data_IF_998337446909
#
_entry.id   IF_998337446909
#
_cell.length_a   1.000
_cell.length_b   1.000
_cell.length_c   1.000
_cell.angle_alpha   90.00
_cell.angle_beta   90.00
_cell.angle_gamma   90.00
#
_symmetry.space_group_name_H-M   'P 1'
#
loop_
_entity.id
_entity.type
_entity.pdbx_description
1 polymer ?
#
# COMPACT_ATOMS: atom_id res chain seq x y z
N UNK A 1 3.32 7.29 34.89
CA UNK A 1 4.09 7.88 34.07
C UNK A 1 3.57 7.92 32.63
N UNK A 2 3.04 8.63 31.58
CA UNK A 2 2.83 8.74 30.37
C UNK A 2 3.82 8.39 29.57
N UNK A 3 5.06 8.26 30.03
CA UNK A 3 6.10 7.36 29.16
C UNK A 3 6.28 5.98 29.39
N UNK A 4 5.76 5.66 30.56
CA UNK A 4 5.51 4.12 30.54
C UNK A 4 4.27 3.45 29.53
N UNK A 5 3.27 4.17 30.05
CA UNK A 5 2.13 4.11 28.71
C UNK A 5 2.49 4.16 27.66
N UNK A 6 3.35 4.76 26.92
CA UNK A 6 3.83 5.19 25.55
C UNK A 6 4.37 3.87 25.06
N UNK A 7 4.97 2.69 25.97
CA UNK A 7 5.67 1.68 25.71
C UNK A 7 4.65 0.51 25.71
N UNK A 8 3.95 0.59 26.09
CA UNK A 8 2.39 -0.37 26.03
C UNK A 8 1.36 0.17 24.39
N UNK A 9 1.47 -1.10 23.58
CA UNK A 9 1.20 -0.61 22.08
C UNK A 9 -0.07 -0.23 22.50
N UNK A 10 -0.99 -1.01 23.20
CA UNK A 10 -2.51 -0.85 23.54
C UNK A 10 -2.79 0.49 24.21
N UNK A 11 -1.90 1.19 25.03
CA UNK A 11 -2.25 2.49 25.31
C UNK A 11 -1.39 3.91 24.83
N UNK A 12 -0.84 3.53 23.75
CA UNK A 12 -0.15 4.27 22.86
C UNK A 12 -0.91 5.69 22.21
N UNK A 13 -2.42 5.63 21.59
CA UNK A 13 -3.22 5.97 21.32
C UNK A 13 -3.64 7.04 22.55
N UNK A 14 -3.77 5.65 23.39
CA UNK A 14 -4.55 6.96 24.58
C UNK A 14 -3.71 7.48 25.21
N UNK A 15 -2.14 7.99 25.59
CA UNK A 15 -1.18 8.47 25.62
C UNK A 15 -0.52 9.29 24.92
N UNK A 16 -0.75 9.03 23.60
CA UNK A 16 -0.41 10.15 22.81
C UNK A 16 -1.71 11.76 22.74
N UNK A 17 -3.49 10.88 23.49
CA UNK A 17 -4.48 12.06 23.02
C UNK A 17 -4.12 12.95 24.67
N UNK A 18 -3.81 12.02 25.86
CA UNK A 18 -2.82 12.61 26.83
C UNK A 18 -2.17 13.49 26.90
N UNK A 19 -1.15 13.41 26.16
CA UNK A 19 0.00 14.57 25.91
C UNK A 19 -0.77 15.50 25.36
N UNK A 20 -1.47 15.36 24.15
CA UNK A 20 -2.02 16.23 22.84
C UNK A 20 -3.11 16.99 23.52
N UNK A 21 -3.50 16.53 25.01
CA UNK A 21 -4.73 17.69 25.73
C UNK A 21 -4.08 18.01 26.79
N UNK A 22 -2.67 17.79 27.53
CA UNK A 22 -2.35 18.21 28.05
C UNK A 22 -1.29 19.81 27.25
N UNK A 23 -0.52 19.65 26.17
CA UNK A 23 -0.12 20.42 25.72
C UNK A 23 -1.20 21.74 25.40
N UNK A 24 -2.34 21.35 24.94
CA UNK A 24 -3.28 22.44 24.38
C UNK A 24 -3.36 23.24 25.75
N UNK A 25 -4.01 22.80 26.95
CA UNK A 25 -4.60 23.30 27.97
C UNK A 25 -3.72 23.66 28.83
N UNK A 26 -2.37 22.96 29.37
CA UNK A 26 -1.49 23.44 30.53
C UNK A 26 -0.26 23.64 30.17
N UNK A 27 0.32 23.47 29.15
CA UNK A 27 1.45 23.38 29.00
C UNK A 27 2.20 24.93 28.92
N UNK A 28 1.18 26.29 28.69
CA UNK A 28 1.99 27.24 29.06
C UNK A 28 2.11 27.86 30.96
N UNK A 29 1.06 27.08 31.16
CA UNK A 29 1.17 27.14 32.83
C UNK A 29 1.96 26.70 33.74
N UNK A 30 2.93 25.66 33.10
CA UNK A 30 3.80 24.85 33.42
C UNK A 30 4.81 25.40 34.01
N UNK A 31 5.46 25.35 34.75
CA UNK A 31 7.10 25.56 35.29
C UNK A 31 8.20 25.04 34.37
N UNK A 32 9.42 25.63 34.03
CA UNK A 32 9.97 25.02 33.06
C UNK A 32 10.70 23.93 32.52
N UNK A 33 10.65 23.06 34.22
CA UNK A 33 10.96 21.63 34.23
C UNK A 33 10.18 20.44 34.12
N UNK A 34 8.63 21.14 33.92
CA UNK A 34 7.42 20.22 33.62
C UNK A 34 7.41 20.25 32.39
N UNK A 35 7.47 21.61 31.31
CA UNK A 35 7.44 22.00 30.49
C UNK A 35 8.37 20.86 29.57
N UNK A 36 9.73 21.13 30.47
CA UNK A 36 10.27 19.72 29.34
C UNK A 36 10.46 18.60 29.42
N UNK A 37 9.98 17.90 30.69
CA UNK A 37 9.15 16.66 30.61
C UNK A 37 8.08 16.43 29.94
N UNK A 38 7.25 16.92 29.38
CA UNK A 38 6.46 16.99 27.91
C UNK A 38 6.88 17.27 27.06
N UNK A 39 7.67 18.55 26.93
CA UNK A 39 8.22 18.02 25.45
C UNK A 39 9.02 16.84 24.95
N UNK A 40 10.23 16.06 26.03
CA UNK A 40 10.31 14.89 26.01
C UNK A 40 9.47 13.72 25.80
N UNK A 41 8.49 14.18 26.42
CA UNK A 41 7.64 12.96 26.36
C UNK A 41 6.91 12.72 24.78
N UNK A 42 6.43 13.68 24.62
CA UNK A 42 6.29 14.42 23.07
C UNK A 42 7.36 13.80 21.84
N UNK A 43 8.44 14.00 22.17
CA UNK A 43 9.49 13.79 21.27
C UNK A 43 9.35 11.87 21.14
N UNK A 44 9.12 11.85 22.80
CA UNK A 44 9.27 9.66 22.99
C UNK A 44 8.15 9.44 22.57
N UNK A 45 6.94 10.03 22.14
CA UNK A 45 5.69 9.63 21.73
C UNK A 45 5.95 9.46 19.79
N UNK A 46 6.81 10.40 19.20
CA UNK A 46 7.02 10.23 18.20
C UNK A 46 8.11 9.04 17.75
N UNK A 47 9.14 9.23 18.52
CA UNK A 47 10.24 8.32 18.37
C UNK A 47 9.86 6.99 17.99
N UNK A 48 8.61 6.47 18.95
CA UNK A 48 7.80 5.19 19.25
C UNK A 48 6.64 4.82 17.84
N UNK A 49 6.48 5.90 17.52
CA UNK A 49 5.50 5.29 16.52
C UNK A 49 5.93 4.20 15.33
N UNK A 50 7.23 4.30 15.09
CA UNK A 50 7.86 2.91 14.11
C UNK A 50 7.38 1.59 14.58
N UNK A 51 7.27 1.75 15.40
CA UNK A 51 7.04 0.26 16.69
C UNK A 51 5.65 0.18 17.06
N UNK A 52 4.91 0.81 16.62
CA UNK A 52 3.49 0.60 16.74
C UNK A 52 2.62 0.76 14.97
N UNK A 53 1.96 0.03 14.57
CA UNK A 53 1.21 -0.85 13.22
C UNK A 53 0.16 -0.65 13.14
N UNK A 54 -0.50 0.73 14.02
CA UNK A 54 -1.79 0.57 14.23
C UNK A 54 -2.51 1.62 13.81
N UNK A 55 -3.85 1.99 12.68
CA UNK A 55 -3.84 3.34 12.37
C UNK A 55 -4.84 4.06 13.48
N UNK A 56 -4.85 3.44 14.22
CA UNK A 56 -5.51 4.56 15.95
C UNK A 56 -4.04 4.90 15.87
N UNK A 57 -2.75 4.53 16.02
CA UNK A 57 -2.04 4.88 16.81
C UNK A 57 -1.70 6.32 15.79
N UNK A 58 -1.90 6.00 14.36
CA UNK A 58 -1.02 7.08 13.51
C UNK A 58 -2.16 8.19 13.77
N UNK A 59 -3.39 8.13 14.12
CA UNK A 59 -4.22 9.42 13.83
C UNK A 59 -3.78 9.97 15.36
N UNK A 60 -3.74 9.48 16.25
CA UNK A 60 -3.38 9.73 17.49
C UNK A 60 -2.06 10.56 17.57
N UNK A 61 -0.99 10.21 17.07
CA UNK A 61 -0.26 11.32 16.91
C UNK A 61 -0.46 11.96 15.91
N UNK A 62 -0.86 12.27 15.02
CA UNK A 62 -1.64 13.28 14.02
C UNK A 62 -1.89 14.70 15.11
N UNK A 63 -3.40 14.09 15.69
CA UNK A 63 -3.86 14.82 16.73
C UNK A 63 -2.48 15.38 17.45
N UNK A 64 -1.67 14.91 18.02
CA UNK A 64 -0.88 15.11 18.85
C UNK A 64 0.41 16.12 18.29
N UNK A 65 0.35 16.33 16.79
CA UNK A 65 1.23 16.98 15.77
C UNK A 65 0.33 18.30 15.99
N UNK A 66 -0.73 18.19 15.73
CA UNK A 66 -1.76 19.23 15.65
C UNK A 66 -1.35 20.80 17.26
N UNK A 67 -1.34 19.48 18.31
CA UNK A 67 -0.94 20.29 19.69
C UNK A 67 0.18 21.18 19.60
N UNK A 68 1.32 20.13 19.26
CA UNK A 68 2.58 20.82 19.24
C UNK A 68 2.70 21.69 18.53
N UNK A 69 1.60 22.09 17.56
CA UNK A 69 1.26 23.35 16.58
C UNK A 69 1.24 24.30 16.63
N UNK A 70 0.59 24.12 17.84
CA UNK A 70 -0.45 25.18 18.40
C UNK A 70 0.08 25.56 19.78
N UNK A 71 0.49 24.42 20.69
CA UNK A 71 1.32 25.44 21.91
C UNK A 71 2.85 25.56 22.18
N UNK A 72 3.54 24.68 20.80
CA UNK A 72 4.58 25.40 21.53
C UNK A 72 5.37 26.29 20.90
N UNK A 73 6.52 26.78 21.63
CA UNK A 73 7.28 27.38 20.78
C UNK A 73 7.65 27.88 19.60
N UNK A 74 8.26 28.66 18.74
CA UNK A 74 9.32 28.39 17.08
C UNK A 74 9.88 27.26 16.95
N UNK A 75 11.04 27.38 18.46
CA UNK A 75 12.28 26.26 18.36
C UNK A 75 11.62 25.12 18.57
N UNK A 76 10.67 24.51 19.79
CA UNK A 76 10.43 23.81 19.85
C UNK A 76 9.34 22.42 19.16
N UNK A 77 8.63 23.51 18.24
CA UNK A 77 8.07 23.08 17.59
C UNK A 77 8.81 22.52 16.07
N UNK A 78 9.83 23.17 16.02
CA UNK A 78 10.64 22.70 14.70
C UNK A 78 11.28 21.58 15.06
N UNK A 79 11.56 21.35 16.12
CA UNK A 79 12.48 20.30 16.66
C UNK A 79 11.70 19.12 16.51
N UNK A 80 10.02 19.15 17.12
CA UNK A 80 9.33 18.41 17.41
C UNK A 80 8.42 17.70 15.65
N UNK A 81 8.40 18.81 14.65
CA UNK A 81 7.62 18.05 13.12
C UNK A 81 8.93 17.47 12.75
N UNK A 82 10.20 17.87 13.07
CA UNK A 82 11.20 17.51 11.85
C UNK A 82 11.52 16.08 12.70
N UNK A 83 11.38 15.38 14.02
CA UNK A 83 11.05 14.21 14.46
C UNK A 83 10.04 13.87 14.19
N UNK A 84 9.03 14.10 14.07
CA UNK A 84 7.89 13.59 13.73
C UNK A 84 7.65 12.83 11.77
N UNK A 85 8.09 13.79 11.23
CA UNK A 85 8.21 13.80 9.63
C UNK A 85 9.65 12.30 9.98
N UNK A 86 10.84 12.35 10.19
CA UNK A 86 11.30 11.36 10.28
C UNK A 86 10.73 10.03 10.59
N UNK A 87 9.93 9.86 12.18
CA UNK A 87 9.24 9.08 12.36
C UNK A 87 8.11 8.62 11.39
N UNK A 88 7.54 9.39 10.56
CA UNK A 88 6.90 9.06 9.72
C UNK A 88 7.06 7.90 8.45
N UNK A 89 8.64 8.46 7.96
CA UNK A 89 8.93 8.22 7.04
C UNK A 89 9.31 6.60 7.38
N UNK A 90 10.23 6.28 8.54
CA UNK A 90 10.49 5.01 9.63
C UNK A 90 9.70 4.23 9.28
N UNK A 91 8.52 5.06 9.64
CA UNK A 91 6.85 4.01 10.22
C UNK A 91 6.71 3.77 8.67
N UNK A 92 6.11 4.15 7.81
CA UNK A 92 6.01 4.14 6.28
C UNK A 92 6.56 3.13 5.66
N UNK A 93 8.42 2.87 6.21
CA UNK A 93 9.37 1.45 5.77
C UNK A 93 9.43 0.37 6.16
N UNK A 94 8.30 0.63 7.21
CA UNK A 94 7.83 -0.43 8.34
C UNK A 94 7.03 -1.56 8.01
N UNK A 95 5.21 -0.45 7.91
CA UNK A 95 3.86 -0.85 7.21
C UNK A 95 4.19 -1.08 5.57
N UNK A 96 5.73 -1.12 5.25
CA UNK A 96 5.42 -1.67 4.10
C UNK A 96 6.05 -3.23 4.06
N UNK A 97 6.23 -3.92 5.42
CA UNK A 97 6.25 -5.10 5.69
C UNK A 97 5.60 -5.96 4.84
N UNK A 98 5.09 -5.25 3.63
CA UNK A 98 4.24 -6.47 2.46
C UNK A 98 4.92 -7.47 2.21
N UNK A 99 4.58 -8.40 2.13
CA UNK A 99 5.63 -9.85 1.58
C UNK A 99 5.98 -9.40 0.11
N UNK A 100 7.49 -9.65 0.07
CA UNK A 100 8.18 -9.57 -1.46
C UNK A 100 7.16 -9.81 -2.30
N UNK A 101 7.46 -8.87 -3.23
CA UNK A 101 6.86 -8.61 -4.55
C UNK A 101 6.40 -10.09 -5.29
N UNK A 102 7.38 -11.30 -5.10
CA UNK A 102 7.72 -12.31 -5.56
C UNK A 102 6.63 -13.43 -4.60
N UNK A 103 6.92 -13.13 -3.51
CA UNK A 103 6.24 -14.49 -2.55
C UNK A 103 4.82 -13.73 -2.58
N UNK A 104 3.95 -12.73 -3.16
CA UNK A 104 2.88 -12.37 -3.11
C UNK A 104 2.25 -12.97 -4.38
N UNK A 105 3.28 -12.82 -5.28
CA UNK A 105 3.32 -13.28 -6.74
C UNK A 105 3.15 -14.69 -6.84
N UNK A 106 3.50 -15.27 -5.83
CA UNK A 106 3.74 -16.97 -5.85
C UNK A 106 2.18 -17.67 -4.95
N UNK A 107 1.95 -16.64 -4.00
CA UNK A 107 0.89 -16.82 -3.40
C UNK A 107 -0.53 -16.80 -4.11
N UNK A 108 -0.32 -15.63 -5.06
CA UNK A 108 -1.67 -15.64 -6.04
C UNK A 108 -1.43 -16.28 -7.02
N UNK A 109 -0.48 -16.70 -7.65
CA UNK A 109 -0.43 -18.19 -8.23
C UNK A 109 -0.80 -19.30 -7.99
N UNK A 110 -1.67 -19.37 -7.37
CA UNK A 110 -2.55 -20.66 -6.65
C UNK A 110 -4.21 -19.98 -6.54
N UNK A 111 -4.65 -18.71 -6.92
CA UNK A 111 -5.88 -17.95 -7.07
C UNK A 111 -6.48 -18.20 -8.39
N UNK A 112 -7.79 -18.62 -8.70
CA UNK A 112 -8.84 -18.57 -9.72
C UNK A 112 -8.98 -16.60 -10.20
N UNK A 113 -9.16 -16.17 -11.23
CA UNK A 113 -8.84 -15.64 -12.14
C UNK A 113 -9.67 -14.36 -11.26
N UNK A 114 -11.02 -14.61 -11.16
CA UNK A 114 -11.78 -14.00 -10.19
C UNK A 114 -10.89 -13.24 -8.71
N UNK A 115 -10.39 -14.26 -7.73
CA UNK A 115 -9.92 -14.09 -6.99
C UNK A 115 -8.98 -13.02 -7.19
N UNK A 116 -7.91 -13.37 -8.49
CA UNK A 116 -6.86 -12.36 -8.85
C UNK A 116 -7.51 -11.37 -9.12
N UNK A 117 -8.22 -11.20 -9.81
CA UNK A 117 -8.89 -9.40 -10.28
C UNK A 117 -9.00 -9.18 -8.55
N UNK A 118 -9.52 -9.41 -7.71
CA UNK A 118 -10.28 -8.78 -6.72
C UNK A 118 -8.75 -8.78 -5.55
N UNK A 119 -7.73 -9.39 -5.32
CA UNK A 119 -6.62 -9.41 -5.12
C UNK A 119 -5.95 -7.76 -5.47
N UNK A 120 -6.98 -7.34 -6.70
CA UNK A 120 -5.55 -6.23 -7.93
C UNK A 120 -6.58 -5.31 -7.28
N UNK A 121 -7.27 -4.77 -6.45
CA UNK A 121 -8.05 -3.99 -6.03
C UNK A 121 -7.94 -3.47 -4.75
N UNK A 122 -7.27 -4.38 -3.65
CA UNK A 122 -7.02 -4.20 -1.89
C UNK A 122 -5.94 -3.03 -1.95
N UNK A 123 -4.94 -2.85 -2.58
CA UNK A 123 -3.88 -2.09 -2.19
C UNK A 123 -2.70 -1.85 -3.40
N UNK A 124 -1.94 -1.21 -3.40
CA UNK A 124 -1.15 -0.49 -4.30
C UNK A 124 0.33 -1.86 -5.03
N UNK A 125 0.20 -2.66 -4.06
CA UNK A 125 1.60 -3.24 -3.96
C UNK A 125 1.08 -4.63 -4.35
N UNK A 126 -0.54 -4.86 -3.59
CA UNK A 126 -1.38 -6.33 -4.26
C UNK A 126 -1.65 -6.33 -6.05
N UNK A 127 -1.94 -4.45 -6.33
CA UNK A 127 -2.39 -4.75 -7.24
C UNK A 127 -1.01 -5.03 -8.49
N UNK A 128 0.05 -4.43 -8.11
CA UNK A 128 1.72 -4.71 -8.88
C UNK A 128 1.64 -6.02 -8.89
N UNK A 129 1.49 -7.20 -7.76
CA UNK A 129 1.73 -8.70 -7.73
C UNK A 129 0.72 -9.41 -8.32
N UNK A 130 -0.36 -8.87 -8.19
CA UNK A 130 -1.93 -9.69 -9.42
C UNK A 130 -1.36 -8.90 -10.65
N UNK A 131 -0.72 -8.05 -11.24
CA UNK A 131 -1.10 -7.67 -12.63
C UNK A 131 0.50 -8.22 -13.05
N UNK A 132 1.34 -8.97 -12.13
CA UNK A 132 2.25 -9.79 -13.02
C UNK A 132 1.82 -10.96 -14.28
N UNK A 133 2.77 -10.62 -15.31
CA UNK A 133 1.94 -11.20 -16.81
C UNK A 133 2.27 -12.67 -16.41
N UNK A 134 3.37 -13.41 -15.71
CA UNK A 134 3.69 -14.49 -15.63
C UNK A 134 1.87 -15.62 -15.29
N UNK A 135 1.63 -14.83 -14.38
CA UNK A 135 0.37 -14.91 -13.29
C UNK A 135 -0.53 -15.23 -14.72
N UNK A 136 -0.97 -14.02 -15.42
CA UNK A 136 -1.84 -14.40 -16.25
C UNK A 136 -1.56 -15.18 -17.51
N UNK A 137 -0.35 -15.38 -17.95
CA UNK A 137 0.28 -16.43 -18.90
C UNK A 137 -0.30 -17.67 -18.88
N UNK A 138 -0.12 -18.20 -16.88
CA UNK A 138 -0.45 -19.65 -16.39
C UNK A 138 -2.29 -19.57 -16.43
N UNK A 139 -2.78 -18.35 -16.32
CA UNK A 139 -4.12 -18.24 -16.25
C UNK A 139 -4.79 -18.37 -17.72
N UNK A 140 -4.33 -18.04 -18.27
CA UNK A 140 -4.28 -17.78 -20.18
C UNK A 140 -4.51 -20.04 -20.53
N UNK A 141 -3.38 -20.07 -20.55
CA UNK A 141 -2.71 -21.68 -20.94
C UNK A 141 -3.78 -22.41 -20.11
N UNK A 142 -4.11 -22.46 -18.45
CA UNK A 142 -5.26 -22.95 -17.58
C UNK A 142 -6.56 -23.20 -18.71
N UNK A 143 -7.06 -22.06 -19.01
CA UNK A 143 -8.36 -21.51 -19.67
C UNK A 143 -8.65 -22.10 -20.94
N UNK A 144 -7.55 -21.69 -21.74
CA UNK A 144 -7.32 -21.94 -23.05
C UNK A 144 -6.34 -22.74 -23.86
N UNK A 145 -5.34 -23.32 -22.90
CA UNK A 145 -4.36 -23.80 -23.78
C UNK A 145 -4.76 -25.22 -24.26
N UNK A 146 -5.78 -25.94 -24.46
CA UNK A 146 -6.14 -26.37 -25.32
C UNK A 146 -7.15 -26.43 -26.23
N UNK A 147 -7.18 -24.79 -26.46
CA UNK A 147 -8.01 -24.61 -27.71
C UNK A 147 -6.81 -23.39 -28.40
N UNK A 148 -6.37 -23.46 -29.15
CA UNK A 148 -5.66 -22.51 -30.04
C UNK A 148 -4.49 -21.71 -29.59
N UNK A 149 -3.35 -21.74 -30.00
CA UNK A 149 -2.38 -20.53 -30.03
C UNK A 149 -3.04 -19.14 -29.83
N UNK A 150 -2.68 -18.33 -29.12
CA UNK A 150 -3.04 -16.99 -29.26
C UNK A 150 -3.01 -16.63 -30.78
N UNK A 151 -4.17 -16.40 -31.19
CA UNK A 151 -3.80 -15.54 -32.55
C UNK A 151 -3.73 -13.69 -32.08
N UNK A 152 -2.68 -12.85 -32.41
CA UNK A 152 -3.24 -12.03 -32.04
C UNK A 152 -3.91 -11.10 -32.46
N UNK A 153 -5.24 -10.99 -32.20
CA UNK A 153 -6.38 -9.91 -32.19
C UNK A 153 -6.11 -8.66 -32.82
N UNK A 154 -5.84 -8.86 -34.36
CA UNK A 154 -5.96 -7.39 -34.60
C UNK A 154 -7.10 -7.74 -35.95
N UNK A 155 -8.18 -7.08 -35.49
CA UNK A 155 -9.25 -6.62 -36.64
C UNK A 155 -8.75 -5.88 -38.08
N UNK A 156 -8.15 -6.50 -39.00
CA UNK A 156 -7.89 -5.32 -40.04
C UNK A 156 -8.41 -6.03 -41.16
N UNK A 157 -9.94 -5.46 -41.62
CA UNK A 157 -10.48 -5.50 -42.70
C UNK A 157 -9.57 -5.55 -43.78
N UNK A 158 -9.41 -6.07 -44.55
CA UNK A 158 -8.48 -5.89 -46.16
C UNK A 158 -8.22 -7.14 -46.61
N UNK A 159 -8.49 -7.38 -48.02
CA UNK A 159 -8.47 -8.22 -48.87
C UNK A 159 -7.25 -8.25 -49.65
N UNK A 160 -7.34 -10.06 -49.52
CA UNK A 160 -6.77 -10.85 -51.06
C UNK A 160 -5.29 -11.53 -50.38
N UNK A 161 -5.90 -12.74 -50.95
CA UNK A 161 -5.02 -14.14 -50.78
C UNK A 161 -3.50 -13.79 -51.12
N UNK A 162 -2.44 -14.70 -50.37
CA UNK A 162 -1.25 -14.97 -50.19
C UNK A 162 -0.88 -16.18 -49.06
N UNK A 163 -0.10 -17.20 -49.25
CA UNK A 163 0.39 -17.59 -48.44
C UNK A 163 1.51 -17.57 -48.03
N UNK A 164 2.10 -17.05 -47.11
CA UNK A 164 3.39 -16.64 -46.82
C UNK A 164 3.23 -16.64 -44.93
N UNK A 165 3.56 -17.76 -44.37
CA UNK A 165 4.45 -17.47 -43.32
C UNK A 165 5.40 -17.18 -42.70
N UNK A 166 5.47 -15.92 -42.55
CA UNK A 166 6.87 -14.98 -42.06
C UNK A 166 6.62 -15.55 -40.38
N UNK A 167 8.02 -15.54 -39.60
CA UNK A 167 7.63 -15.95 -38.34
C UNK A 167 8.06 -13.99 -37.48
N UNK A 168 7.11 -14.52 -36.72
CA UNK A 168 6.66 -13.38 -35.98
C UNK A 168 7.55 -13.30 -34.80
N UNK A 169 8.44 -11.94 -34.87
CA UNK A 169 9.40 -11.90 -34.28
C UNK A 169 8.73 -11.45 -32.77
N UNK A 170 9.76 -12.22 -31.91
CA UNK A 170 9.45 -12.87 -30.29
C UNK A 170 9.68 -11.53 -29.32
N UNK A 171 9.29 -10.25 -29.48
CA UNK A 171 9.45 -9.21 -29.19
C UNK A 171 7.89 -8.20 -28.84
N UNK A 172 7.25 -8.54 -29.18
CA UNK A 172 5.76 -8.25 -28.75
C UNK A 172 5.80 -9.00 -27.23
N UNK A 173 6.08 -7.91 -26.31
CA UNK A 173 5.42 -8.52 -24.73
C UNK A 173 3.94 -8.98 -25.30
N UNK A 174 3.68 -9.65 -24.72
CA UNK A 174 2.25 -9.86 -24.77
C UNK A 174 1.61 -9.55 -23.28
N UNK A 175 0.44 -8.60 -23.15
CA UNK A 175 -0.08 -8.42 -22.44
C UNK A 175 -0.66 -9.69 -22.24
N UNK A 176 -0.76 -10.81 -21.28
CA UNK A 176 -1.59 -11.92 -20.66
C UNK A 176 -3.05 -11.40 -20.11
N UNK A 177 -2.89 -10.72 -19.33
CA UNK A 177 -4.00 -9.83 -19.13
C UNK A 177 -4.97 -9.65 -19.83
N UNK A 178 -4.65 -8.56 -20.95
CA UNK A 178 -5.48 -8.10 -21.78
C UNK A 178 -6.15 -9.37 -22.99
N UNK A 179 -4.75 -9.86 -22.77
CA UNK A 179 -5.15 -11.39 -23.93
C UNK A 179 -6.61 -12.32 -23.28
N UNK A 180 -6.21 -12.58 -21.67
CA UNK A 180 -7.39 -13.14 -21.34
C UNK A 180 -8.81 -12.81 -20.63
N UNK A 181 -8.62 -11.18 -21.16
CA UNK A 181 -10.19 -10.27 -20.95
C UNK A 181 -10.63 -10.26 -22.41
N UNK A 182 -9.81 -10.28 -23.55
CA UNK A 182 -9.83 -10.44 -24.49
C UNK A 182 -11.24 -11.93 -24.63
N UNK A 183 -10.47 -12.81 -24.35
CA UNK A 183 -10.99 -13.92 -24.81
C UNK A 183 -11.89 -14.43 -24.22
N UNK A 184 -12.25 -13.69 -22.80
CA UNK A 184 -13.20 -13.65 -21.92
C UNK A 184 -14.65 -12.98 -22.41
N UNK A 185 -14.40 -11.84 -22.80
CA UNK A 185 -15.55 -11.44 -23.44
C UNK A 185 -16.12 -11.61 -24.84
N UNK A 186 -14.93 -12.79 -25.44
CA UNK A 186 -15.99 -13.09 -26.92
C UNK A 186 -16.56 -14.48 -26.49
N UNK A 187 -15.94 -15.18 -25.81
CA UNK A 187 -16.93 -16.20 -25.10
C UNK A 187 -18.12 -15.27 -24.88
N UNK A 188 -18.48 -14.53 -24.03
CA UNK A 188 -19.55 -14.27 -23.95
C UNK A 188 -20.54 -14.09 -25.34
N UNK A 189 -20.62 -13.26 -26.09
CA UNK A 189 -20.95 -12.59 -27.62
C UNK A 189 -21.11 -13.78 -28.25
N UNK A 190 -20.35 -15.55 -27.68
CA UNK A 190 -21.05 -16.35 -28.34
C UNK A 190 -21.93 -17.09 -27.99
N UNK A 191 -22.31 -16.97 -26.65
CA UNK A 191 -23.36 -18.16 -25.66
C UNK A 191 -24.83 -17.53 -25.56
N UNK A 192 -24.99 -15.67 -26.39
CA UNK A 192 -26.28 -14.88 -26.36
C UNK A 192 -26.33 -14.88 -27.82
N UNK A 193 -25.84 -16.27 -28.72
CA UNK A 193 -26.86 -16.18 -30.20
C UNK A 193 -26.90 -17.28 -30.73
#
# INVERSE_FOLDING_TARGET
>A
PIRESLLKTYRYPIACRELSFILREAFHQFPKNLQSIVFQDTLSAFRLLPQIQTQSAVSAVHSLLQSVEAALPKQKKNVAVTKFKHAMVVHKRRCSLQLPQDILAHIFSFLEMKSLVSMGLVCWSWNIAANDNHLWEKQYVALYGNRAKPKPAKLIEGKNDGLLLEPVDTRIITDWKESVKGAYTCKLNVEEM
#
